data_IF_705958184894
#
_entry.id   IF_705958184894
#
_cell.length_a   1.000
_cell.length_b   1.000
_cell.length_c   1.000
_cell.angle_alpha   90.00
_cell.angle_beta   90.00
_cell.angle_gamma   90.00
#
_symmetry.space_group_name_H-M   'P 1'
#
loop_
_entity.id
_entity.type
_entity.pdbx_description
1 polymer ?
#
# COMPACT_ATOMS: atom_id res chain seq x y z
N UNK A 1 -34.48 21.28 -1.87
CA UNK A 1 -33.32 21.23 -2.07
C UNK A 1 -32.09 21.37 -1.00
N UNK A 2 -31.44 20.19 -0.92
CA UNK A 2 -30.37 20.53 -0.10
C UNK A 2 -29.14 20.39 -1.09
N UNK A 3 -28.01 20.83 -0.28
CA UNK A 3 -26.92 21.17 -1.22
C UNK A 3 -25.37 19.65 -1.23
N UNK A 4 -25.66 19.54 -2.62
CA UNK A 4 -24.43 18.55 -3.26
C UNK A 4 -23.46 18.97 -2.68
N UNK A 5 -22.60 19.02 -1.71
CA UNK A 5 -21.15 18.85 -1.17
C UNK A 5 -19.75 17.81 -1.40
N UNK A 6 -19.52 18.35 -1.94
CA UNK A 6 -18.07 17.78 -2.90
C UNK A 6 -16.78 17.19 -1.53
N UNK A 7 -16.46 15.81 -2.72
CA UNK A 7 -15.00 15.52 -2.26
C UNK A 7 -14.61 15.39 -0.69
N UNK A 8 -14.42 13.69 -0.91
CA UNK A 8 -13.70 12.96 0.26
C UNK A 8 -12.39 13.61 0.51
N UNK A 9 -11.58 14.50 1.53
CA UNK A 9 -10.46 14.78 1.42
C UNK A 9 -9.34 13.91 1.67
N UNK A 10 -8.48 14.63 0.73
CA UNK A 10 -7.15 14.01 1.41
C UNK A 10 -7.13 13.60 2.71
N UNK A 11 -6.25 12.06 2.87
CA UNK A 11 -5.85 11.90 4.17
C UNK A 11 -4.35 12.56 4.44
N UNK A 12 -4.42 13.66 4.52
CA UNK A 12 -2.83 14.52 4.24
C UNK A 12 -2.23 13.95 5.99
N UNK A 13 -1.48 13.09 6.14
CA UNK A 13 -0.32 13.63 6.98
C UNK A 13 0.81 13.74 6.35
N UNK A 14 1.44 14.34 5.36
CA UNK A 14 2.70 14.48 5.02
C UNK A 14 3.64 13.78 6.02
N UNK A 15 4.54 12.49 5.51
CA UNK A 15 5.49 12.04 5.94
C UNK A 15 7.05 12.66 4.68
N UNK A 16 7.18 14.06 5.25
CA UNK A 16 7.51 14.98 4.99
C UNK A 16 9.24 14.20 5.85
N UNK A 17 9.65 12.95 5.13
CA UNK A 17 10.98 12.50 5.21
C UNK A 17 11.46 12.76 3.63
N UNK A 18 12.59 14.23 3.97
CA UNK A 18 12.92 14.66 2.58
C UNK A 18 13.85 13.68 1.85
N UNK A 19 13.08 13.29 0.44
CA UNK A 19 13.76 12.51 -0.55
C UNK A 19 15.72 12.49 -0.55
N UNK A 20 16.20 12.01 0.19
CA UNK A 20 17.78 11.57 0.18
C UNK A 20 17.98 10.52 -0.12
N UNK A 21 17.66 9.77 -0.74
CA UNK A 21 17.69 8.27 -1.25
C UNK A 21 18.47 8.25 -2.81
N UNK A 22 19.43 8.95 -3.30
CA UNK A 22 20.09 8.69 -4.22
C UNK A 22 21.41 7.50 -4.23
N UNK A 23 20.88 6.30 -3.44
CA UNK A 23 22.21 5.41 -3.05
C UNK A 23 21.96 4.05 -4.12
N UNK A 24 22.57 3.39 -4.09
CA UNK A 24 22.25 2.64 -5.72
C UNK A 24 21.63 1.69 -5.77
N UNK A 25 20.94 1.33 -4.74
CA UNK A 25 19.62 0.63 -3.98
C UNK A 25 18.38 1.49 -4.44
N UNK A 26 18.11 2.38 -4.33
CA UNK A 26 17.04 3.28 -4.31
C UNK A 26 16.60 3.56 -5.88
N UNK A 27 17.01 3.07 -7.06
CA UNK A 27 16.81 2.98 -8.21
C UNK A 27 16.19 1.70 -8.60
N UNK A 28 16.84 0.43 -8.30
CA UNK A 28 16.37 -0.78 -7.91
C UNK A 28 15.01 -1.28 -7.53
N UNK A 29 15.51 -0.41 -6.47
CA UNK A 29 14.31 -0.89 -5.58
C UNK A 29 12.55 0.18 -6.18
N UNK A 30 12.65 0.98 -6.38
CA UNK A 30 11.69 2.13 -7.49
C UNK A 30 11.53 1.36 -8.69
N UNK A 31 12.73 0.63 -9.22
CA UNK A 31 12.48 -0.10 -10.57
C UNK A 31 11.31 -1.43 -10.33
N UNK A 32 11.76 -1.99 -8.99
CA UNK A 32 10.97 -2.85 -8.64
C UNK A 32 9.76 -2.91 -8.03
N UNK A 33 9.88 -1.42 -7.67
CA UNK A 33 8.26 -1.09 -7.12
C UNK A 33 7.08 -0.88 -8.48
N UNK A 34 8.03 -0.01 -9.61
CA UNK A 34 6.89 -0.06 -10.08
C UNK A 34 6.70 -1.47 -11.46
N UNK A 35 6.89 -2.49 -11.38
CA UNK A 35 6.66 -3.24 -12.13
C UNK A 35 5.92 -3.99 -11.02
N UNK A 36 6.17 -4.03 -9.71
CA UNK A 36 5.24 -5.36 -8.73
C UNK A 36 3.81 -4.00 -9.02
N UNK A 37 3.72 -2.91 -9.31
CA UNK A 37 2.38 -1.93 -9.20
C UNK A 37 1.72 -2.34 -10.56
N UNK A 38 2.79 -2.56 -11.72
CA UNK A 38 2.14 -2.83 -12.85
C UNK A 38 1.43 -4.39 -12.67
N UNK A 39 2.25 -5.09 -12.55
CA UNK A 39 1.37 -6.48 -12.48
C UNK A 39 1.07 -7.05 -11.11
N UNK A 40 0.40 -5.80 -9.85
CA UNK A 40 -0.67 -5.51 -8.91
C UNK A 40 -2.18 -5.61 -10.10
N UNK A 41 -1.81 -4.67 -10.42
CA UNK A 41 -2.98 -3.34 -11.58
C UNK A 41 -3.48 -4.33 -12.84
N UNK A 42 -2.47 -5.19 -12.65
CA UNK A 42 -3.24 -6.32 -14.08
C UNK A 42 -4.08 -7.31 -13.16
N UNK A 43 -3.10 -7.94 -12.28
CA UNK A 43 -4.09 -9.14 -11.83
C UNK A 43 -5.50 -9.59 -11.00
N UNK A 44 -5.20 -7.70 -10.37
CA UNK A 44 -5.89 -7.45 -9.05
C UNK A 44 -7.33 -8.28 -9.83
N UNK A 45 -8.07 -7.16 -10.90
CA UNK A 45 -9.19 -7.84 -11.66
C UNK A 45 -9.40 -9.30 -11.23
N UNK A 46 -8.58 -9.83 -11.58
CA UNK A 46 -8.70 -11.40 -12.12
C UNK A 46 -8.78 -12.14 -10.71
N UNK A 47 -7.79 -12.09 -9.95
CA UNK A 47 -7.23 -12.93 -8.73
C UNK A 47 -7.49 -11.93 -7.40
N UNK A 48 -7.86 -10.76 -7.53
CA UNK A 48 -8.46 -10.16 -6.05
C UNK A 48 -8.04 -10.48 -4.86
N UNK A 49 -7.93 -10.66 -3.89
CA UNK A 49 -7.04 -10.64 -2.70
C UNK A 49 -6.46 -11.77 -2.65
N UNK A 50 -6.55 -12.88 -3.56
CA UNK A 50 -5.10 -13.62 -3.96
C UNK A 50 -3.99 -13.38 -4.85
N UNK A 51 -4.17 -12.05 -5.49
CA UNK A 51 -2.36 -11.57 -5.86
C UNK A 51 -1.60 -11.14 -5.32
N UNK A 52 -0.71 -11.76 -5.60
CA UNK A 52 0.70 -12.07 -4.76
C UNK A 52 1.54 -11.44 -5.67
N UNK A 53 2.46 -10.75 -4.59
CA UNK A 53 3.49 -9.86 -5.45
C UNK A 53 5.16 -10.73 -5.30
N UNK A 54 5.60 -10.75 -6.81
CA UNK A 54 7.17 -11.38 -6.47
C UNK A 54 7.86 -10.81 -5.50
N UNK A 55 8.88 -11.39 -4.67
CA UNK A 55 9.56 -10.34 -3.47
C UNK A 55 10.65 -9.67 -4.67
N UNK A 56 11.14 -8.49 -3.88
CA UNK A 56 12.41 -7.89 -4.46
C UNK A 56 13.64 -8.71 -4.59
N UNK A 57 14.53 -8.62 -5.40
CA UNK A 57 15.88 -9.05 -5.53
C UNK A 57 16.77 -8.84 -4.43
N UNK A 58 18.02 -9.27 -3.83
CA UNK A 58 18.26 -8.62 -2.72
C UNK A 58 19.02 -7.14 -2.80
N UNK A 59 18.08 -6.25 -1.79
CA UNK A 59 18.07 -4.88 -1.90
C UNK A 59 18.31 -4.67 -0.28
N UNK A 60 18.61 -3.20 -0.29
CA UNK A 60 19.01 -2.56 1.33
C UNK A 60 17.41 -2.90 1.59
N UNK A 61 17.25 -3.20 3.18
CA UNK A 61 15.61 -2.54 3.35
C UNK A 61 15.29 -1.48 3.77
N UNK A 62 16.31 -0.51 4.06
CA UNK A 62 16.21 1.28 3.71
C UNK A 62 15.57 1.47 3.34
N UNK A 63 15.55 0.68 1.82
CA UNK A 63 15.04 1.43 0.82
C UNK A 63 13.57 1.14 0.46
N UNK A 64 13.00 0.82 1.15
CA UNK A 64 11.65 1.19 1.74
C UNK A 64 10.98 2.74 1.23
N UNK A 65 11.63 3.54 1.01
CA UNK A 65 11.10 4.65 1.26
C UNK A 65 10.80 5.47 -0.31
N UNK A 66 12.33 4.26 -1.00
CA UNK A 66 11.97 4.67 -2.66
C UNK A 66 11.30 3.49 -3.21
N UNK A 67 10.55 2.68 -2.52
CA UNK A 67 9.27 1.85 -3.02
C UNK A 67 8.16 2.53 -2.50
N UNK A 68 7.47 3.48 -1.70
CA UNK A 68 7.02 4.02 -0.97
C UNK A 68 6.45 5.65 -2.00
N UNK A 69 7.57 5.97 -2.65
CA UNK A 69 8.04 6.94 -3.28
C UNK A 69 7.16 7.23 -4.85
N UNK A 70 7.45 5.81 -5.03
CA UNK A 70 6.74 5.12 -6.63
C UNK A 70 5.44 4.84 -6.61
N UNK A 71 4.67 4.20 -5.46
CA UNK A 71 3.85 3.63 -5.28
C UNK A 71 2.72 5.21 -5.24
N UNK A 72 3.27 6.45 -4.16
CA UNK A 72 2.33 7.28 -4.04
C UNK A 72 2.71 8.21 -5.69
N UNK A 73 3.60 7.92 -6.21
CA UNK A 73 3.65 9.02 -7.43
C UNK A 73 3.01 8.91 -8.72
N UNK A 74 3.10 7.04 -8.64
CA UNK A 74 1.47 6.07 -9.46
C UNK A 74 0.37 6.56 -9.32
N UNK A 75 -0.16 7.12 -8.11
CA UNK A 75 -1.45 6.58 -7.61
C UNK A 75 -1.79 5.35 -7.55
N UNK A 76 -1.02 3.99 -6.51
CA UNK A 76 -1.57 3.14 -6.07
C UNK A 76 -3.03 2.93 -4.90
N UNK A 77 -3.75 2.06 -5.14
CA UNK A 77 -4.77 2.54 -4.67
C UNK A 77 -4.26 1.84 -3.28
N UNK A 78 -4.89 1.83 -1.84
CA UNK A 78 -4.95 1.19 -0.33
C UNK A 78 -4.21 0.00 -0.73
N UNK A 79 -5.21 -0.63 -1.13
CA UNK A 79 -4.86 -2.13 -1.29
C UNK A 79 -3.72 -2.67 -2.46
N UNK A 80 -3.04 -1.69 -3.48
CA UNK A 80 -2.51 -2.43 -4.57
C UNK A 80 -0.88 -1.37 -3.43
N UNK A 81 -0.91 -0.96 -2.77
CA UNK A 81 0.09 -0.05 -1.72
C UNK A 81 0.66 -1.49 -0.79
N UNK A 82 -0.60 -1.95 0.09
CA UNK A 82 -0.49 -2.75 0.99
C UNK A 82 0.42 -4.10 0.24
N UNK A 83 -0.42 -4.25 -0.65
CA UNK A 83 -0.20 -5.95 -1.36
C UNK A 83 1.56 -5.53 -2.05
N UNK A 84 2.28 -4.55 -2.50
CA UNK A 84 3.46 -4.08 -3.05
C UNK A 84 4.29 -3.75 -1.42
N UNK A 85 3.93 -3.15 -0.67
CA UNK A 85 4.88 -2.72 0.56
C UNK A 85 4.62 -4.34 1.20
N UNK A 86 3.59 -5.43 1.67
CA UNK A 86 3.83 -6.42 2.46
C UNK A 86 4.87 -7.46 1.86
N UNK A 87 4.97 -7.37 0.41
CA UNK A 87 5.95 -8.46 -0.33
C UNK A 87 7.29 -8.13 0.06
N UNK A 88 7.32 -6.17 0.36
CA UNK A 88 8.49 -5.40 0.58
C UNK A 88 9.19 -5.93 1.88
N UNK A 89 8.21 -6.23 2.77
CA UNK A 89 8.43 -6.43 4.14
C UNK A 89 8.75 -7.57 4.85
N UNK A 90 7.60 -8.65 4.14
CA UNK A 90 8.37 -9.89 4.11
C UNK A 90 9.65 -10.25 3.76
N UNK A 91 9.89 -9.95 2.51
CA UNK A 91 11.58 -10.05 1.90
C UNK A 91 12.59 -9.75 3.02
N UNK A 92 12.30 -9.39 4.05
CA UNK A 92 13.20 -8.14 4.77
C UNK A 92 13.01 -8.95 6.23
N UNK A 93 12.16 -10.20 6.28
CA UNK A 93 12.13 -10.98 7.68
C UNK A 93 11.01 -9.85 8.67
N UNK A 94 10.62 -9.19 7.50
CA UNK A 94 9.09 -8.46 8.58
C UNK A 94 7.62 -8.83 7.59
N UNK A 95 6.72 -9.97 8.17
CA UNK A 95 5.70 -10.34 7.55
C UNK A 95 4.55 -9.58 8.69
N UNK A 96 3.59 -9.13 7.56
CA UNK A 96 2.62 -7.89 7.85
C UNK A 96 1.84 -8.44 7.47
N UNK A 97 0.26 -8.68 7.89
CA UNK A 97 -0.89 -8.69 7.22
C UNK A 97 -1.40 -7.64 6.92
N UNK A 98 -2.14 -7.69 5.69
CA UNK A 98 -3.11 -6.71 5.12
C UNK A 98 -4.36 -7.20 5.97
N UNK A 99 -4.63 -5.86 6.40
CA UNK A 99 -6.52 -5.83 7.05
C UNK A 99 -7.19 -4.94 6.10
N UNK A 100 -8.03 -5.67 5.42
CA UNK A 100 -9.41 -5.16 4.64
C UNK A 100 -10.39 -5.05 5.22
N UNK A 101 -10.87 -3.74 5.53
CA UNK A 101 -12.03 -3.25 6.28
C UNK A 101 -12.96 -1.97 5.19
N UNK A 102 -14.14 -2.36 5.78
CA UNK A 102 -15.26 -1.23 5.04
C UNK A 102 -15.73 -0.02 6.10
N UNK A 103 -16.31 0.67 5.94
CA UNK A 103 -17.35 1.67 6.44
C UNK A 103 -18.67 1.89 5.45
N UNK A 104 -19.55 2.18 6.59
CA UNK A 104 -20.74 2.41 6.18
C UNK A 104 -21.55 3.77 6.62
N UNK A 105 -20.23 4.72 7.54
CA UNK A 105 -21.24 5.77 8.19
C UNK A 105 -21.45 7.06 7.34
N UNK A 106 -20.82 7.33 6.33
CA UNK A 106 -20.92 8.44 5.20
C UNK A 106 -21.59 7.97 3.81
N UNK A 107 -21.30 6.37 3.82
CA UNK A 107 -21.46 5.65 2.54
C UNK A 107 -20.50 4.39 2.71
N UNK A 108 -20.16 3.93 1.59
CA UNK A 108 -19.66 2.91 1.43
C UNK A 108 -18.19 3.14 0.75
N UNK A 109 -17.46 3.23 2.25
CA UNK A 109 -15.68 3.36 2.03
C UNK A 109 -15.10 2.23 2.35
N UNK A 110 -14.35 1.62 1.07
CA UNK A 110 -13.29 0.51 1.45
C UNK A 110 -11.83 0.84 1.72
N UNK A 111 -10.99 0.15 2.65
CA UNK A 111 -10.25 0.92 2.92
C UNK A 111 -9.17 -0.67 3.08
N UNK A 112 -7.86 -0.11 2.82
CA UNK A 112 -6.79 -1.42 3.60
C UNK A 112 -5.32 -0.82 3.97
N UNK A 113 -4.80 -1.33 5.32
CA UNK A 113 -3.91 -0.84 5.80
C UNK A 113 -3.10 -2.74 6.38
N UNK A 114 -1.90 -2.52 6.57
CA UNK A 114 -0.84 -3.29 7.01
C UNK A 114 -0.65 -3.10 8.57
N UNK A 115 -1.07 -4.43 9.35
CA UNK A 115 -1.41 -4.10 10.77
C UNK A 115 0.18 -4.31 11.17
N UNK A 116 0.35 -3.66 12.34
CA UNK A 116 1.74 -3.62 12.93
C UNK A 116 2.89 -2.47 12.16
N UNK A 117 2.32 -2.17 11.18
CA UNK A 117 3.22 -1.19 10.04
C UNK A 117 2.72 -0.18 9.97
N UNK A 118 1.29 -0.07 9.50
CA UNK A 118 0.43 1.42 8.99
C UNK A 118 -0.14 1.76 10.80
N UNK A 119 -0.92 3.37 10.72
CA UNK A 119 -1.64 3.33 11.85
C UNK A 119 -2.94 2.47 11.59
N UNK A 120 -3.31 2.29 13.15
CA UNK A 120 -4.95 1.78 13.02
C UNK A 120 -5.58 2.04 13.01
N UNK A 121 -6.49 1.77 11.93
CA UNK A 121 -7.36 2.39 11.68
C UNK A 121 -9.11 1.68 11.68
N UNK A 122 -9.32 0.71 12.60
CA UNK A 122 -10.25 -0.20 13.29
C UNK A 122 -11.46 0.68 14.03
N UNK A 123 -11.18 1.62 14.45
CA UNK A 123 -11.79 2.83 15.29
C UNK A 123 -13.09 3.19 14.10
N UNK A 124 -12.82 3.16 12.96
CA UNK A 124 -13.21 3.70 11.48
C UNK A 124 -13.73 2.94 10.36
N UNK A 125 -13.03 1.75 10.71
CA UNK A 125 -13.79 0.45 9.59
C UNK A 125 -13.67 -0.58 10.34
N UNK A 126 -15.03 -1.12 9.58
CA UNK A 126 -15.21 -2.08 10.00
C UNK A 126 -14.39 -3.68 8.94
N UNK A 127 -13.29 -3.94 9.92
CA UNK A 127 -12.78 -5.42 9.21
C UNK A 127 -13.69 -6.25 8.12
N UNK A 128 -13.02 -6.65 7.34
CA UNK A 128 -13.91 -7.53 6.30
C UNK A 128 -13.16 -8.99 6.33
N UNK A 129 -11.87 -8.86 6.01
CA UNK A 129 -11.05 -9.53 5.84
C UNK A 129 -9.22 -9.59 6.20
N UNK A 130 -8.41 -10.56 6.58
CA UNK A 130 -7.15 -10.19 6.27
C UNK A 130 -6.37 -11.17 5.38
N UNK A 131 -5.40 -10.17 4.77
CA UNK A 131 -4.64 -10.92 3.63
C UNK A 131 -3.17 -11.39 4.51
N UNK A 132 -2.55 -12.43 4.55
CA UNK A 132 -1.29 -13.25 5.06
C UNK A 132 -0.26 -12.53 4.20
N UNK A 133 0.91 -12.41 5.28
CA UNK A 133 2.32 -12.19 3.96
C UNK A 133 2.22 -13.66 3.13
N UNK A 134 2.79 -13.58 2.62
CA UNK A 134 3.66 -14.22 1.12
C UNK A 134 4.54 -15.31 1.97
#
# INVERSE_FOLDING_TARGET
MHPVHRRARRAGRRVVRRVRLVRAGGLSAARWADRSLRAVRAALPEEGLRTRVAPPPDLPAQALGAVEAVLSRRGATCLQRCLVVQAWLAAHGRPHEIVVAASVADGFAAHAWLAGHDEDESAVYRELTRVPAP
#
